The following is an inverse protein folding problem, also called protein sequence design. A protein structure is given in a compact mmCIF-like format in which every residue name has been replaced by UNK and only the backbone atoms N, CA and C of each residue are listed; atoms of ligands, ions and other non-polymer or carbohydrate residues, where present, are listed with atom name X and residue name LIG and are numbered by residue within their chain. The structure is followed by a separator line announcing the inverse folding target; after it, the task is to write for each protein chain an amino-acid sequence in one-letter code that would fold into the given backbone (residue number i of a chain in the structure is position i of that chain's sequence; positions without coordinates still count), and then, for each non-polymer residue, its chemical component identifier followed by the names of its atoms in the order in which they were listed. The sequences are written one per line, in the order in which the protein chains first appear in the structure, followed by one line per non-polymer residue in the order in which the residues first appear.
data_IF_085296701305
#
_entry.id   IF_085296701305
#
_cell.length_a   1.000
_cell.length_b   1.000
_cell.length_c   1.000
_cell.angle_alpha   90.00
_cell.angle_beta   90.00
_cell.angle_gamma   90.00
#
_symmetry.space_group_name_H-M   'P 1'
#
loop_
_entity.id
_entity.type
_entity.pdbx_description
1 polymer ?
#
# COMPACT_ATOMS: atom_id res chain seq x y z
N UNK A 1 4.64 22.32 -5.65
CA UNK A 1 5.35 22.03 -4.69
C UNK A 1 5.71 20.55 -4.07
N UNK A 2 7.15 20.74 -3.64
CA UNK A 2 7.05 19.71 -2.70
C UNK A 2 6.89 19.63 -1.36
N UNK A 3 6.92 18.27 -1.32
CA UNK A 3 6.54 17.83 0.24
C UNK A 3 7.87 17.71 1.26
N UNK A 4 7.52 17.44 2.21
CA UNK A 4 8.44 17.47 3.78
C UNK A 4 9.27 16.59 3.90
N UNK A 5 10.74 16.76 3.79
CA UNK A 5 11.57 15.97 3.57
C UNK A 5 12.63 15.49 4.83
N UNK A 6 12.04 16.46 5.92
CA UNK A 6 12.55 15.74 7.32
C UNK A 6 11.98 14.43 7.55
N UNK A 7 13.06 13.38 8.01
CA UNK A 7 12.06 12.10 8.08
C UNK A 7 11.09 12.17 9.56
N UNK A 8 12.06 13.06 10.84
CA UNK A 8 11.37 13.27 11.78
C UNK A 8 9.68 13.88 11.49
N UNK A 9 10.02 14.78 10.93
CA UNK A 9 8.56 15.54 10.29
C UNK A 9 7.93 14.76 9.93
N UNK A 10 8.60 14.29 8.66
CA UNK A 10 7.50 13.09 8.29
C UNK A 10 5.95 12.17 9.42
N UNK A 11 7.35 11.31 9.73
CA UNK A 11 6.87 10.43 10.92
C UNK A 11 5.73 10.81 12.06
N UNK A 12 6.05 12.45 12.31
CA UNK A 12 5.52 12.34 13.24
C UNK A 12 3.95 13.79 12.84
N UNK A 13 4.17 13.80 11.35
CA UNK A 13 2.83 14.22 10.61
C UNK A 13 2.06 12.59 10.26
N UNK A 14 2.68 11.82 9.84
CA UNK A 14 2.24 10.53 9.35
C UNK A 14 0.75 10.43 9.85
N UNK A 15 -0.50 9.57 8.92
CA UNK A 15 -1.24 9.50 9.62
C UNK A 15 -1.68 8.17 8.90
N UNK A 16 -1.52 6.68 9.16
CA UNK A 16 -2.00 5.90 8.95
C UNK A 16 -3.83 5.69 8.73
N UNK A 17 -4.44 5.43 7.59
CA UNK A 17 -6.10 5.20 7.19
C UNK A 17 -5.97 3.64 6.57
N UNK A 18 -6.95 3.16 7.58
CA UNK A 18 -6.87 1.66 6.60
C UNK A 18 -8.32 1.64 5.79
N UNK A 19 -8.05 1.41 4.32
CA UNK A 19 -8.72 1.53 3.42
C UNK A 19 -10.30 -0.02 3.79
N UNK A 20 -11.28 0.06 3.85
CA UNK A 20 -12.38 -0.93 3.80
C UNK A 20 -11.95 -2.03 2.82
N UNK A 21 -12.12 -3.32 2.83
CA UNK A 21 -12.17 -4.43 1.91
C UNK A 21 -10.83 -5.14 1.72
N UNK A 22 -11.19 -5.97 0.95
CA UNK A 22 -10.28 -6.95 0.91
C UNK A 22 -9.82 -6.64 -0.77
N UNK A 23 -8.06 -6.52 -0.93
CA UNK A 23 -7.74 -6.10 -1.91
C UNK A 23 -6.95 -7.84 -2.62
N UNK A 24 -6.74 -7.49 -4.02
CA UNK A 24 -5.85 -8.97 -4.49
C UNK A 24 -4.59 -8.37 -5.45
N UNK A 25 -3.88 -8.82 -5.84
CA UNK A 25 -3.03 -8.59 -7.03
C UNK A 25 -3.12 -9.44 -7.92
N UNK A 26 -3.87 -9.07 -9.52
CA UNK A 26 -4.07 -10.12 -10.70
C UNK A 26 -3.03 -9.62 -11.24
N UNK A 27 -2.57 -10.65 -12.53
CA UNK A 27 -1.47 -10.34 -13.45
C UNK A 27 -2.56 -10.51 -15.33
N UNK A 28 -2.33 -9.49 -15.84
CA UNK A 28 -3.30 -9.36 -17.22
C UNK A 28 -2.30 -9.59 -18.31
N UNK A 29 -1.96 -10.87 -18.53
CA UNK A 29 -1.18 -11.05 -19.91
C UNK A 29 -1.17 -10.37 -21.04
N UNK A 30 -2.50 -10.04 -21.51
CA UNK A 30 -2.88 -9.32 -22.50
C UNK A 30 -2.86 -8.01 -22.47
N UNK A 31 -2.96 -7.11 -21.28
CA UNK A 31 -2.77 -6.03 -20.79
C UNK A 31 -4.16 -5.26 -20.64
N UNK A 32 -5.09 -6.20 -21.02
CA UNK A 32 -6.70 -5.31 -21.22
C UNK A 32 -7.05 -5.69 -19.75
N UNK A 33 -8.10 -4.28 -19.17
CA UNK A 33 -8.78 -4.63 -17.86
C UNK A 33 -10.11 -4.68 -18.19
N UNK A 34 -10.60 -5.90 -17.96
CA UNK A 34 -12.07 -6.15 -18.38
C UNK A 34 -12.89 -5.13 -17.81
N UNK A 35 -14.23 -4.69 -19.11
CA UNK A 35 -14.88 -4.18 -18.61
C UNK A 35 -16.08 -4.14 -17.08
N UNK A 36 -16.26 -2.77 -16.70
CA UNK A 36 -17.32 -3.00 -15.84
C UNK A 36 -16.35 -3.38 -14.48
N UNK A 37 -14.80 -3.31 -14.01
CA UNK A 37 -14.02 -3.21 -12.78
C UNK A 37 -13.26 -1.94 -12.44
N UNK A 38 -13.28 -1.86 -11.43
CA UNK A 38 -12.30 -0.60 -11.05
C UNK A 38 -11.32 -1.45 -10.15
N UNK A 39 -10.16 -0.48 -10.90
CA UNK A 39 -8.94 -1.10 -9.96
C UNK A 39 -8.31 0.12 -9.76
N UNK A 40 -7.61 -0.28 -8.21
CA UNK A 40 -7.28 0.50 -7.40
C UNK A 40 -5.79 0.82 -8.08
N UNK A 41 -4.97 0.05 -8.88
CA UNK A 41 -3.50 0.84 -8.99
C UNK A 41 -3.23 -0.46 -10.20
N UNK A 42 -2.05 0.04 -10.83
CA UNK A 42 -1.69 -0.96 -11.71
C UNK A 42 -0.32 -0.50 -12.11
N UNK A 43 0.75 -1.58 -12.80
CA UNK A 43 1.87 -1.21 -13.02
C UNK A 43 2.55 -2.26 -14.35
N UNK A 44 2.85 -1.69 -15.54
CA UNK A 44 2.93 -2.46 -16.63
C UNK A 44 4.32 -3.07 -16.04
N UNK A 45 4.48 -4.45 -16.10
CA UNK A 45 5.17 -5.41 -16.05
C UNK A 45 5.53 -6.28 -17.59
N UNK A 46 6.48 -7.08 -17.79
CA UNK A 46 6.98 -7.63 -18.44
C UNK A 46 6.13 -9.05 -19.39
N UNK A 47 5.58 -9.06 -18.25
CA UNK A 47 4.77 -10.88 -18.24
C UNK A 47 3.65 -10.25 -18.67
N UNK A 48 2.63 -8.87 -18.31
CA UNK A 48 1.82 -8.35 -18.36
C UNK A 48 1.77 -6.83 -17.10
N UNK A 49 -0.17 -6.64 -17.32
CA UNK A 49 -0.13 -5.67 -16.45
C UNK A 49 -0.59 -6.50 -15.17
N UNK A 50 0.41 -5.56 -13.94
CA UNK A 50 -0.49 -6.14 -12.33
C UNK A 50 -1.52 -5.72 -12.49
N UNK A 51 -2.55 -5.58 -11.62
CA UNK A 51 -3.52 -5.06 -11.37
C UNK A 51 -4.22 -5.18 -10.03
N UNK A 52 -4.42 -3.92 -9.07
CA UNK A 52 -4.73 -4.11 -7.60
C UNK A 52 -5.92 -4.12 -7.65
N UNK A 53 -6.92 -4.89 -6.90
CA UNK A 53 -8.31 -4.15 -6.88
C UNK A 53 -9.16 -5.06 -6.06
N UNK A 54 -10.66 -4.69 -5.59
CA UNK A 54 -10.98 -5.28 -4.86
C UNK A 54 -11.15 -6.83 -4.88
N UNK A 55 -10.96 -7.49 -3.84
CA UNK A 55 -11.13 -9.11 -4.10
C UNK A 55 -12.66 -9.28 -4.77
N UNK A 56 -13.84 -9.38 -4.16
CA UNK A 56 -14.86 -8.91 -4.86
C UNK A 56 -14.86 -8.79 -6.70
N UNK A 57 -14.53 -7.72 -6.87
CA UNK A 57 -14.01 -7.63 -9.06
C UNK A 57 -13.60 -8.27 -9.27
N UNK A 58 -12.42 -8.80 -8.55
CA UNK A 58 -11.56 -10.11 -9.43
C UNK A 58 -12.04 -11.22 -9.55
N UNK A 59 -12.78 -11.75 -7.80
CA UNK A 59 -13.80 -12.96 -8.37
C UNK A 59 -14.74 -12.63 -9.58
N UNK A 60 -15.65 -11.53 -9.59
CA UNK A 60 -16.47 -11.51 -10.43
C UNK A 60 -16.07 -11.22 -12.08
N UNK A 61 -14.80 -10.98 -12.16
CA UNK A 61 -14.42 -10.84 -13.45
C UNK A 61 -13.70 -12.40 -13.48
N UNK A 62 -13.37 -13.54 -13.20
CA UNK A 62 -12.93 -14.51 -13.31
C UNK A 62 -11.39 -14.06 -12.60
N UNK A 63 -10.71 -13.29 -12.21
CA UNK A 63 -9.11 -13.16 -12.33
C UNK A 63 -8.78 -14.37 -11.15
N UNK A 64 -7.31 -14.51 -11.75
CA UNK A 64 -6.71 -15.60 -10.49
C UNK A 64 -6.17 -14.61 -9.31
N UNK A 65 -5.61 -15.09 -8.19
CA UNK A 65 -4.87 -14.26 -7.26
C UNK A 65 -4.75 -15.40 -6.42
N UNK A 66 -3.50 -14.99 -5.23
CA UNK A 66 -3.26 -15.94 -4.54
C UNK A 66 -2.68 -15.14 -3.10
N UNK A 67 -3.23 -13.84 -2.57
CA UNK A 67 -2.78 -13.07 -2.08
C UNK A 67 -3.84 -11.92 -1.63
N UNK A 68 -4.32 -11.99 0.08
CA UNK A 68 -5.39 -11.54 0.32
C UNK A 68 -4.91 -9.91 0.85
N UNK A 69 -5.07 -9.08 0.67
CA UNK A 69 -4.15 -7.64 1.18
C UNK A 69 -5.68 -6.80 1.83
N UNK A 70 -4.88 -6.16 2.97
CA UNK A 70 -5.35 -5.07 3.49
C UNK A 70 -4.90 -4.00 2.47
N UNK A 71 -5.48 -2.46 2.44
CA UNK A 71 -5.03 -1.14 1.84
C UNK A 71 -5.14 -0.39 2.88
N UNK A 72 -3.45 0.27 3.16
CA UNK A 72 -3.97 1.25 4.24
C UNK A 72 -2.77 2.53 3.72
N UNK A 73 -3.63 3.47 3.62
CA UNK A 73 -2.67 4.97 2.96
C UNK A 73 -2.22 5.30 3.90
N UNK A 74 -1.07 6.00 3.78
CA UNK A 74 0.09 6.92 4.79
C UNK A 74 -0.64 8.21 4.24
N UNK A 75 -1.51 9.07 5.26
CA UNK A 75 -1.50 10.46 5.15
C UNK A 75 -0.55 11.55 5.60
N UNK A 76 0.52 11.78 4.87
CA UNK A 76 1.72 12.47 4.72
C UNK A 76 1.85 12.86 3.38
N UNK A 77 2.07 13.96 2.96
CA UNK A 77 2.78 14.91 1.85
C UNK A 77 4.05 14.90 2.38
N UNK A 78 4.91 14.03 1.18
CA UNK A 78 6.31 14.03 1.49
C UNK A 78 6.37 13.89 0.15
N UNK A 79 8.29 14.54 -0.15
CA UNK A 79 8.58 14.55 -1.35
C UNK A 79 8.72 12.89 -2.23
N UNK A 80 8.54 12.43 -3.23
CA UNK A 80 8.63 11.47 -3.82
C UNK A 80 10.19 10.99 -3.50
N UNK A 81 11.09 11.76 -3.54
CA UNK A 81 12.76 12.46 -3.64
C UNK A 81 13.08 11.92 -1.92
N UNK A 82 12.26 12.08 -0.87
CA UNK A 82 12.48 12.20 0.54
C UNK A 82 12.94 10.56 0.99
N UNK A 83 13.84 11.11 1.83
CA UNK A 83 14.49 9.47 2.27
C UNK A 83 14.18 9.03 3.72
N UNK A 84 14.12 7.95 3.76
CA UNK A 84 14.21 7.50 5.22
C UNK A 84 12.75 6.72 5.80
N UNK A 85 11.85 7.25 5.05
CA UNK A 85 10.60 7.14 5.58
C UNK A 85 9.59 5.89 5.01
N UNK A 86 10.01 5.44 3.96
CA UNK A 86 9.17 3.56 3.51
C UNK A 86 10.56 2.92 4.45
N UNK A 87 11.65 2.60 4.62
CA UNK A 87 12.91 2.25 5.25
C UNK A 87 11.95 2.45 6.63
N UNK A 88 11.83 3.61 7.45
CA UNK A 88 11.17 3.46 8.69
C UNK A 88 10.11 2.19 8.75
N UNK A 89 8.60 2.93 7.85
CA UNK A 89 7.86 2.04 8.15
C UNK A 89 7.71 0.61 7.78
N UNK A 90 8.61 0.70 7.12
CA UNK A 90 8.82 -1.38 6.33
C UNK A 90 10.03 -1.68 7.28
N UNK A 91 10.40 -1.25 8.18
CA UNK A 91 11.62 -1.88 8.86
C UNK A 91 10.59 -1.89 10.07
N UNK A 92 10.02 -1.45 11.11
CA UNK A 92 9.06 -1.54 12.17
C UNK A 92 7.73 -2.44 11.59
N UNK A 93 7.24 -2.45 10.41
CA UNK A 93 6.18 -3.72 9.96
C UNK A 93 7.14 -5.12 9.88
N UNK A 94 8.06 -5.69 9.26
CA UNK A 94 9.24 -6.36 9.19
C UNK A 94 9.75 -6.84 10.79
N UNK A 95 9.96 -6.12 11.51
CA UNK A 95 10.13 -6.29 13.24
C UNK A 95 8.76 -6.52 13.91
N UNK A 96 7.62 -6.65 13.38
CA UNK A 96 6.58 -7.60 13.58
C UNK A 96 6.33 -8.47 13.24
N UNK A 97 7.26 -8.87 12.12
CA UNK A 97 6.22 -10.18 11.27
C UNK A 97 5.18 -9.78 10.11
N UNK A 98 5.64 -9.13 9.67
CA UNK A 98 4.51 -8.11 8.44
C UNK A 98 4.73 -7.92 7.84
N UNK A 99 4.42 -8.93 6.34
CA UNK A 99 4.81 -8.55 4.91
C UNK A 99 4.21 -7.08 4.64
N UNK A 100 4.95 -6.54 3.79
CA UNK A 100 4.64 -4.98 3.49
C UNK A 100 5.02 -4.80 1.90
N UNK A 101 3.92 -4.47 1.01
CA UNK A 101 4.39 -4.24 -0.08
C UNK A 101 4.16 -2.92 -0.24
N UNK A 102 4.72 -1.51 -0.77
CA UNK A 102 4.43 -0.64 -0.76
C UNK A 102 4.28 -0.21 -2.46
N UNK A 103 3.55 0.56 -2.55
CA UNK A 103 3.43 1.93 -3.78
C UNK A 103 3.74 3.26 -3.28
N UNK A 104 4.06 3.89 -3.68
CA UNK A 104 4.74 4.91 -4.05
C UNK A 104 3.92 5.74 -4.69
N UNK A 105 2.47 6.61 -4.11
CA UNK A 105 1.27 7.60 -5.01
C UNK A 105 1.98 9.10 -5.10
N UNK A 106 1.54 9.95 -6.19
CA UNK A 106 1.77 11.17 -6.02
C UNK A 106 1.75 12.03 -5.23
N UNK A 107 0.63 11.62 -3.93
CA UNK A 107 0.59 12.66 -3.07
C UNK A 107 0.65 11.46 -1.67
N UNK A 108 0.42 10.08 -1.49
CA UNK A 108 0.88 9.40 -0.63
C UNK A 108 1.25 7.92 -0.53
N UNK A 109 1.78 7.46 0.24
CA UNK A 109 2.43 6.23 0.34
C UNK A 109 1.19 4.98 0.65
N UNK A 110 1.27 3.99 0.03
CA UNK A 110 0.20 2.96 0.06
C UNK A 110 0.80 1.76 0.39
N UNK A 111 0.21 1.03 1.45
CA UNK A 111 1.06 -0.49 1.59
C UNK A 111 -0.03 -1.49 1.80
N UNK A 112 0.99 -2.60 1.47
CA UNK A 112 -0.44 -3.48 1.25
C UNK A 112 0.01 -5.00 2.19
N UNK A 113 -0.94 -5.03 3.02
CA UNK A 113 -0.41 -5.93 4.21
C UNK A 113 -0.81 -7.19 3.43
N UNK A 114 -0.86 -8.51 4.77
CA UNK A 114 -1.97 -9.24 4.57
C UNK A 114 -3.07 -8.95 5.40
N UNK A 115 -4.20 -9.25 4.73
CA UNK A 115 -5.23 -9.23 5.29
C UNK A 115 -5.91 -9.28 6.56
N UNK A 116 -5.49 -10.06 7.49
CA UNK A 116 -5.41 -10.62 8.85
C UNK A 116 -4.46 -10.26 9.92
N UNK A 117 -3.58 -8.98 8.85
CA UNK A 117 -2.67 -8.79 9.79
C UNK A 117 -2.87 -6.87 10.17
N UNK A 118 -4.04 -6.89 9.16
CA UNK A 118 -4.50 -5.23 9.15
C UNK A 118 -4.28 -4.58 10.47
N UNK A 119 -4.95 -5.15 11.76
CA UNK A 119 -5.47 -4.42 13.31
C UNK A 119 -3.57 -4.02 13.15
N UNK A 120 -2.91 -5.01 13.21
CA UNK A 120 -1.55 -5.16 14.03
C UNK A 120 -0.85 -4.26 13.59
N UNK A 121 -0.91 -4.02 11.93
CA UNK A 121 -0.06 -2.63 11.21
C UNK A 121 -0.29 -1.76 11.55
N UNK A 122 -1.97 -1.24 11.38
CA UNK A 122 -1.89 0.07 11.84
C UNK A 122 -1.83 0.33 13.37
N UNK A 123 -1.46 -0.46 14.22
CA UNK A 123 -0.96 -0.55 15.71
C UNK A 123 0.31 -0.07 15.63
N UNK A 124 1.21 -0.59 14.47
CA UNK A 124 2.91 -0.76 14.43
C UNK A 124 2.91 0.82 13.77
N UNK A 125 2.19 0.77 12.78
CA UNK A 125 2.08 2.14 12.43
C UNK A 125 1.88 3.16 12.65
N UNK A 126 0.77 3.30 14.01
CA UNK A 126 0.43 4.15 14.77
C UNK A 126 1.61 4.91 15.93
N UNK A 127 1.89 3.76 16.43
CA UNK A 127 3.62 3.84 17.20
C UNK A 127 4.42 4.37 16.50
N UNK A 128 4.60 3.67 15.70
CA UNK A 128 5.89 4.56 14.73
C UNK A 128 5.73 6.08 14.68
N UNK A 129 4.34 6.21 14.36
CA UNK A 129 4.42 7.89 14.05
C UNK A 129 4.18 8.62 15.33
N UNK A 130 3.87 7.74 16.55
CA UNK A 130 3.48 8.33 18.13
C UNK A 130 5.29 8.69 18.54
N UNK A 131 6.71 7.59 18.13
CA UNK A 131 7.81 7.56 18.61
C UNK A 131 8.61 8.69 17.77
N UNK A 132 8.18 9.54 16.49
CA UNK A 132 8.83 10.25 15.42
C UNK A 132 9.55 11.61 15.93
N UNK A 133 10.50 11.73 16.25
CA UNK A 133 11.33 12.96 17.08
C UNK A 133 12.19 13.89 16.16
#
# INVERSE_FOLDING_TARGET
MSGETSLNTLLRSMSPQLNPGEYVFCSLPDGRVPADITIVGSFLEREGLTVILEKSQAQKAGLSFDYVAAWITLNVHSALQAVGLTAAFATALGDAGISCNVIAGYYHDHLFVGHDDAEQAMAVLKQLAANGE
#
